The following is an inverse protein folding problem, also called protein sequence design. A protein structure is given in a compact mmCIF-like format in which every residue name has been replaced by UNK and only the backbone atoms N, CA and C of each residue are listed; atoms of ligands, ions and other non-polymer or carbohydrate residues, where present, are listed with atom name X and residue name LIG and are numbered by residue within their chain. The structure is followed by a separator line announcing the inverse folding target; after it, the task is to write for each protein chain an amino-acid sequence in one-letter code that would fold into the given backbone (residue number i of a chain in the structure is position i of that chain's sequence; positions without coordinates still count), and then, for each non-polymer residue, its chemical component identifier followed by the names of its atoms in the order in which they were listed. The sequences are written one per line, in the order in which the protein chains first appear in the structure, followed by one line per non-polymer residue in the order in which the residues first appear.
data_IF_535834865663
#
_entry.id   IF_535834865663
#
_cell.length_a   1.000
_cell.length_b   1.000
_cell.length_c   1.000
_cell.angle_alpha   90.00
_cell.angle_beta   90.00
_cell.angle_gamma   90.00
#
_symmetry.space_group_name_H-M   'P 1'
#
loop_
_entity.id
_entity.type
_entity.pdbx_description
1 polymer ?
#
# COMPACT_ATOMS: atom_id res chain seq x y z
N UNK A 1 2.57 -9.90 17.84
CA UNK A 1 1.13 -9.19 17.31
C UNK A 1 -0.17 -9.97 16.78
N UNK A 2 -1.14 -10.08 17.68
CA UNK A 2 -2.23 -10.80 16.81
C UNK A 2 -2.94 -10.19 16.29
N UNK A 3 -2.91 -9.89 15.36
CA UNK A 3 -4.02 -9.18 14.41
C UNK A 3 -5.01 -10.15 14.02
N UNK A 4 -6.24 -10.07 14.91
CA UNK A 4 -7.32 -10.63 14.57
C UNK A 4 -8.05 -9.71 13.50
N UNK A 5 -8.13 -9.68 11.97
CA UNK A 5 -8.88 -8.97 10.66
C UNK A 5 -10.54 -9.76 11.04
N UNK A 6 -11.30 -8.90 11.08
CA UNK A 6 -12.97 -9.48 10.63
C UNK A 6 -12.78 -9.71 8.80
N UNK A 7 -13.10 -11.15 8.87
CA UNK A 7 -13.72 -11.01 6.90
C UNK A 7 -14.67 -10.03 6.79
N UNK A 8 -15.22 -9.83 6.02
CA UNK A 8 -15.98 -9.97 5.12
C UNK A 8 -16.94 -11.09 4.64
N UNK A 9 -18.47 -11.06 5.02
CA UNK A 9 -19.17 -12.42 4.84
C UNK A 9 -19.60 -12.74 3.49
N UNK A 10 -18.86 -13.29 2.78
CA UNK A 10 -19.27 -14.46 1.65
C UNK A 10 -19.68 -15.66 1.55
N UNK A 11 -20.58 -16.45 1.01
CA UNK A 11 -21.37 -16.98 0.30
C UNK A 11 -20.45 -18.02 -0.17
N UNK A 12 -19.99 -18.95 0.39
CA UNK A 12 -19.07 -20.75 0.40
C UNK A 12 -18.85 -20.51 -1.10
N UNK A 13 -17.11 -21.07 -0.96
CA UNK A 13 -17.00 -22.01 -2.16
C UNK A 13 -15.20 -22.77 -1.57
N UNK A 14 -15.81 -23.90 -1.55
CA UNK A 14 -14.77 -24.97 -1.02
C UNK A 14 -13.77 -25.33 -2.60
N UNK A 15 -12.49 -25.86 -2.41
CA UNK A 15 -11.81 -27.20 -2.79
C UNK A 15 -10.92 -26.65 -3.45
N UNK A 16 -9.74 -27.20 -2.50
CA UNK A 16 -8.14 -27.58 -3.67
C UNK A 16 -6.56 -27.21 -3.12
N UNK A 17 -6.29 -27.08 -2.26
CA UNK A 17 -5.16 -25.98 -1.94
C UNK A 17 -3.43 -26.50 -2.32
N UNK A 18 -3.59 -26.29 -3.69
CA UNK A 18 -1.85 -26.08 -4.30
C UNK A 18 -1.71 -24.68 -5.05
N UNK A 19 -1.93 -24.34 -6.35
CA UNK A 19 -2.25 -23.65 -7.10
C UNK A 19 -3.45 -22.63 -6.81
N UNK A 20 -4.72 -23.22 -5.92
CA UNK A 20 -5.66 -22.21 -5.81
C UNK A 20 -5.21 -20.88 -5.15
N UNK A 21 -4.22 -21.00 -4.06
CA UNK A 21 -3.85 -19.93 -3.27
C UNK A 21 -3.69 -18.98 -3.69
N UNK A 22 -2.57 -19.07 -4.94
CA UNK A 22 -2.14 -17.50 -5.24
C UNK A 22 -3.30 -17.15 -6.11
N UNK A 23 -3.99 -17.63 -7.02
CA UNK A 23 -5.22 -17.23 -7.59
C UNK A 23 -6.44 -16.21 -6.68
N UNK A 24 -6.19 -17.11 -5.42
CA UNK A 24 -7.16 -16.40 -4.72
C UNK A 24 -6.57 -14.84 -3.84
N UNK A 25 -5.85 -14.76 -4.09
CA UNK A 25 -4.95 -13.21 -3.62
C UNK A 25 -4.91 -12.43 -4.32
N UNK A 26 -4.48 -12.87 -6.14
CA UNK A 26 -4.70 -11.79 -6.74
C UNK A 26 -5.80 -10.70 -6.79
N UNK A 27 -4.94 -9.23 -6.60
CA UNK A 27 -5.54 -8.00 -6.13
C UNK A 27 -6.31 -7.39 -7.99
N UNK A 28 -7.00 -6.94 -8.61
CA UNK A 28 -7.15 -6.83 -9.85
C UNK A 28 -7.62 -5.08 -9.84
N UNK A 29 -7.99 -4.67 -8.72
CA UNK A 29 -8.05 -3.77 -8.05
C UNK A 29 -8.24 -3.37 -6.81
N UNK A 30 -7.69 -1.94 -6.92
CA UNK A 30 -7.98 -0.86 -5.53
C UNK A 30 -8.90 -0.59 -4.96
N UNK A 31 -9.08 0.22 -4.09
CA UNK A 31 -10.18 0.82 -3.69
C UNK A 31 -9.54 2.50 -3.47
N UNK A 32 -10.70 3.38 -3.95
CA UNK A 32 -10.19 5.00 -3.41
C UNK A 32 -11.52 5.51 -2.60
N UNK A 33 -11.79 6.06 -1.67
CA UNK A 33 -12.64 6.93 -1.31
C UNK A 33 -12.76 8.15 -1.64
N UNK A 34 -14.15 8.15 -2.82
CA UNK A 34 -14.43 9.99 -3.64
C UNK A 34 -15.79 9.78 -3.96
N UNK A 35 -16.18 10.71 -3.69
CA UNK A 35 -17.05 11.81 -3.75
C UNK A 35 -18.98 10.74 -3.17
N UNK A 36 -18.32 10.71 -1.66
CA UNK A 36 -18.90 9.78 -0.58
C UNK A 36 -19.21 8.09 -1.02
N UNK A 37 -18.10 7.81 -1.95
CA UNK A 37 -18.31 6.59 -2.51
C UNK A 37 -16.82 5.55 -2.60
N UNK A 38 -16.82 4.37 -2.33
CA UNK A 38 -15.72 3.44 -2.47
C UNK A 38 -15.97 2.91 -3.91
N UNK A 39 -14.98 3.86 -4.53
CA UNK A 39 -14.39 3.41 -5.94
C UNK A 39 -13.54 2.49 -6.09
N UNK A 40 -13.47 1.64 -7.18
CA UNK A 40 -12.68 0.46 -7.41
C UNK A 40 -11.76 0.98 -8.80
N UNK A 41 -10.57 1.25 -8.56
CA UNK A 41 -9.55 1.63 -9.10
C UNK A 41 -8.68 0.31 -9.85
N UNK A 42 -8.75 0.46 -11.70
CA UNK A 42 -7.91 -0.86 -11.81
C UNK A 42 -6.30 -1.05 -11.44
N UNK A 43 -5.75 -2.06 -11.05
CA UNK A 43 -4.56 -2.17 -11.01
C UNK A 43 -3.38 -1.95 -12.10
N UNK A 44 -3.66 -1.69 -13.09
CA UNK A 44 -3.22 -1.27 -14.70
C UNK A 44 -2.92 0.00 -14.33
N UNK A 45 -3.58 1.27 -13.61
CA UNK A 45 -3.58 2.61 -13.41
C UNK A 45 -2.26 2.51 -12.44
N UNK A 46 -1.53 1.72 -11.69
CA UNK A 46 -0.46 1.79 -11.12
C UNK A 46 0.77 1.28 -11.72
N UNK A 47 0.62 0.74 -13.06
CA UNK A 47 1.74 0.60 -13.74
C UNK A 47 2.84 2.26 -14.02
N UNK A 48 3.74 1.58 -14.15
CA UNK A 48 5.03 2.83 -14.05
C UNK A 48 4.90 3.57 -13.18
N UNK A 49 4.20 3.60 -12.18
CA UNK A 49 4.13 4.47 -11.00
C UNK A 49 4.91 4.18 -10.21
N UNK A 50 6.18 5.17 -9.21
CA UNK A 50 6.17 5.17 -8.05
C UNK A 50 5.10 4.80 -6.52
N UNK A 51 5.45 3.58 -6.11
CA UNK A 51 4.21 3.98 -4.85
C UNK A 51 4.87 3.57 -3.82
N UNK A 52 4.09 4.77 -2.68
CA UNK A 52 3.91 4.28 -1.22
C UNK A 52 3.65 3.47 -0.71
N UNK A 53 4.19 2.05 -0.10
CA UNK A 53 3.25 1.24 0.53
C UNK A 53 3.29 1.49 1.88
N UNK A 54 1.89 1.78 2.88
CA UNK A 54 1.51 2.50 3.87
C UNK A 54 0.85 1.36 4.75
N UNK A 55 1.73 0.69 5.46
CA UNK A 55 1.01 -0.49 6.17
C UNK A 55 0.59 0.51 7.98
N UNK A 56 -0.66 0.30 7.67
CA UNK A 56 -1.57 0.93 9.26
C UNK A 56 -2.45 0.60 9.51
N UNK A 57 -3.67 1.49 10.72
CA UNK A 57 -4.73 1.03 11.17
C UNK A 57 -5.42 2.30 11.77
N UNK A 58 -6.58 2.62 11.31
CA UNK A 58 -7.16 3.79 12.10
C UNK A 58 -6.83 4.08 14.07
N UNK A 59 -6.80 2.57 14.44
CA UNK A 59 -6.69 1.71 16.09
C UNK A 59 -5.11 2.37 16.62
N UNK A 60 -4.30 3.08 15.76
CA UNK A 60 -2.93 3.13 15.65
C UNK A 60 -2.84 4.33 16.19
N UNK A 61 -2.86 5.25 17.10
CA UNK A 61 -2.48 6.34 17.28
C UNK A 61 -1.34 7.22 16.88
N UNK A 62 -0.18 6.34 16.51
CA UNK A 62 0.91 6.35 15.55
C UNK A 62 1.01 6.74 14.12
N UNK A 63 0.21 5.62 13.58
CA UNK A 63 -0.33 5.66 12.23
C UNK A 63 -1.09 7.09 11.89
N UNK A 64 -2.36 7.78 12.73
CA UNK A 64 -3.07 8.37 12.32
C UNK A 64 -2.31 9.87 12.10
N UNK A 65 -1.10 10.33 13.35
CA UNK A 65 -0.53 11.15 13.54
C UNK A 65 0.21 11.29 12.73
N UNK A 66 0.76 9.88 11.66
CA UNK A 66 1.74 9.95 10.63
C UNK A 66 1.35 10.26 9.30
N UNK A 67 0.08 10.59 9.28
CA UNK A 67 -0.69 10.76 7.98
C UNK A 67 -1.10 12.04 7.56
N UNK A 68 -0.33 13.41 8.42
CA UNK A 68 -0.39 14.46 8.29
C UNK A 68 1.22 14.79 7.38
N UNK A 69 2.43 13.29 7.95
CA UNK A 69 3.61 14.00 7.21
C UNK A 69 3.67 13.08 6.15
N UNK A 70 2.79 12.43 5.87
CA UNK A 70 2.97 11.38 4.58
C UNK A 70 1.89 12.38 3.20
N UNK A 71 0.57 13.18 4.03
CA UNK A 71 0.43 14.85 2.94
C UNK A 71 1.41 15.14 2.71
N UNK A 72 1.88 15.69 3.50
CA UNK A 72 3.38 16.43 3.17
C UNK A 72 4.28 15.90 2.15
N UNK A 73 4.65 14.65 2.39
CA UNK A 73 5.45 13.87 1.12
C UNK A 73 4.66 14.24 -0.21
N UNK A 74 3.29 13.38 -0.22
CA UNK A 74 2.83 13.61 -1.65
C UNK A 74 2.82 15.08 -2.23
N UNK A 75 2.76 16.10 -1.58
CA UNK A 75 2.60 17.49 -1.78
C UNK A 75 4.38 17.66 -2.13
N UNK A 76 4.91 17.45 -2.38
CA UNK A 76 6.65 17.38 -2.59
C UNK A 76 7.08 16.62 -3.96
N UNK A 77 5.85 14.99 -3.76
CA UNK A 77 6.14 13.88 -4.55
C UNK A 77 4.95 13.36 -5.30
N UNK A 78 4.05 14.44 -5.90
CA UNK A 78 2.69 14.01 -6.43
C UNK A 78 2.83 12.87 -7.45
N UNK A 79 3.92 12.14 -7.54
CA UNK A 79 3.75 11.05 -8.60
C UNK A 79 4.06 10.18 -7.62
N UNK A 80 4.07 9.91 -7.27
CA UNK A 80 4.31 8.73 -6.27
C UNK A 80 2.98 8.52 -5.28
N UNK A 81 1.94 7.45 -5.77
CA UNK A 81 0.90 7.11 -5.22
C UNK A 81 1.12 6.41 -3.57
N UNK A 82 -0.24 6.70 -2.70
CA UNK A 82 -0.02 6.20 -1.69
C UNK A 82 -1.12 4.81 -1.83
N UNK A 83 -0.65 3.95 -1.31
CA UNK A 83 -1.33 2.41 -1.16
C UNK A 83 -1.46 1.98 0.16
N UNK A 84 -2.40 2.23 1.02
CA UNK A 84 -2.94 1.59 1.99
C UNK A 84 -3.08 0.38 1.83
N UNK A 85 -1.95 -0.22 3.06
CA UNK A 85 -2.72 -1.44 3.44
C UNK A 85 -3.00 -1.98 5.03
N UNK A 86 -4.19 -2.01 4.96
CA UNK A 86 -4.89 -1.76 6.00
C UNK A 86 -4.60 -3.14 6.80
N UNK A 87 -4.25 -2.75 8.36
CA UNK A 87 -4.92 -3.56 9.74
C UNK A 87 -5.71 -3.48 10.69
N UNK A 88 -6.67 -2.58 10.25
CA UNK A 88 -7.90 -2.12 10.73
C UNK A 88 -8.32 -3.40 11.12
N UNK A 89 -9.43 -3.33 12.25
CA UNK A 89 -10.04 -4.53 12.95
C UNK A 89 -11.25 -4.72 12.12
N UNK A 90 -12.36 -3.57 11.77
CA UNK A 90 -13.45 -3.95 11.19
C UNK A 90 -13.19 -2.96 9.89
N UNK A 91 -14.55 -3.22 8.88
CA UNK A 91 -14.54 -3.02 7.76
C UNK A 91 -15.35 -1.45 7.94
N UNK A 92 -15.99 -1.10 8.75
CA UNK A 92 -15.84 0.73 9.22
C UNK A 92 -14.73 1.21 9.32
N UNK A 93 -14.17 0.69 10.56
CA UNK A 93 -12.77 1.62 10.82
C UNK A 93 -11.83 1.88 9.63
N UNK A 94 -11.77 0.73 8.60
CA UNK A 94 -10.94 0.85 7.55
C UNK A 94 -11.79 1.83 6.54
N UNK A 95 -12.80 1.79 6.43
CA UNK A 95 -13.24 3.01 5.68
C UNK A 95 -13.32 4.64 5.94
N UNK A 96 -13.59 4.32 7.59
CA UNK A 96 -13.51 5.51 7.82
C UNK A 96 -12.46 6.55 8.15
N UNK A 97 -11.07 5.39 7.90
CA UNK A 97 -9.54 5.62 8.01
C UNK A 97 -9.70 6.17 6.00
N UNK A 98 -10.18 5.60 5.38
CA UNK A 98 -10.05 6.36 3.61
C UNK A 98 -10.94 7.75 3.44
N UNK A 99 -12.30 7.57 3.99
CA UNK A 99 -12.58 8.71 4.37
C UNK A 99 -12.05 9.72 4.14
N UNK A 100 -11.02 9.99 5.29
CA UNK A 100 -9.94 11.54 6.10
C UNK A 100 -8.59 11.48 5.16
N UNK A 101 -8.78 10.30 3.96
CA UNK A 101 -7.33 10.18 3.46
C UNK A 101 -7.92 10.37 1.66
N UNK A 102 -6.88 10.93 1.11
CA UNK A 102 -6.93 10.63 -0.38
C UNK A 102 -6.31 9.50 -1.27
N UNK A 103 -5.73 8.50 0.07
CA UNK A 103 -5.06 7.06 -0.52
C UNK A 103 -5.66 5.84 -1.63
N UNK A 104 -5.01 5.64 -1.94
CA UNK A 104 -5.51 4.15 -2.52
C UNK A 104 -5.67 3.07 -1.50
N UNK A 105 -6.21 1.78 -1.75
CA UNK A 105 -6.06 1.25 -0.61
C UNK A 105 -6.15 -0.29 -1.36
N UNK A 106 -5.70 -0.76 -0.58
CA UNK A 106 -5.51 -2.75 -0.69
C UNK A 106 -7.64 -2.89 -0.22
N UNK A 107 -7.80 -3.84 -0.70
CA UNK A 107 -9.12 -4.54 -0.29
C UNK A 107 -9.23 -4.41 1.02
N UNK A 108 -10.55 -4.59 2.71
CA UNK A 108 -9.90 -4.77 3.35
C UNK A 108 -10.26 -6.39 3.79
N UNK A 109 -8.74 -7.06 4.10
CA UNK A 109 -8.48 -8.48 4.26
C UNK A 109 -7.16 -8.56 5.47
N UNK A 110 -6.68 -9.69 5.25
CA UNK A 110 -5.82 -10.32 6.21
C UNK A 110 -4.51 -10.33 5.08
N UNK A 111 -4.05 -9.31 5.72
CA UNK A 111 -2.34 -8.80 4.90
C UNK A 111 -1.28 -9.54 5.55
N UNK A 112 -1.24 -10.28 6.46
CA UNK A 112 -0.25 -10.64 7.54
C UNK A 112 1.17 -11.29 6.68
N UNK A 113 0.60 -12.02 5.53
CA UNK A 113 1.89 -12.64 4.38
C UNK A 113 2.27 -11.41 3.74
N UNK A 114 1.70 -10.65 3.44
CA UNK A 114 2.32 -8.96 2.99
C UNK A 114 3.38 -8.82 3.89
N UNK A 115 3.25 -8.38 5.29
CA UNK A 115 4.20 -8.04 6.28
C UNK A 115 5.05 -8.76 6.54
N UNK A 116 5.19 -10.23 6.49
CA UNK A 116 6.07 -11.07 6.12
C UNK A 116 7.07 -11.24 5.44
N UNK A 117 6.57 -10.80 3.60
CA UNK A 117 7.21 -10.49 2.96
C UNK A 117 8.06 -9.23 2.52
N UNK A 118 7.51 -8.61 3.45
CA UNK A 118 8.23 -6.70 3.50
C UNK A 118 9.03 -7.02 4.69
N UNK A 119 9.04 -7.88 5.24
CA UNK A 119 9.55 -8.03 6.89
C UNK A 119 9.47 -6.63 7.65
N UNK A 120 7.59 -6.22 7.58
CA UNK A 120 7.13 -5.15 8.41
C UNK A 120 6.80 -6.01 9.73
N UNK A 121 7.67 -5.07 10.74
CA UNK A 121 7.48 -5.82 12.41
C UNK A 121 6.90 -5.18 13.15
N UNK A 122 6.27 -3.29 12.83
CA UNK A 122 5.85 -2.49 13.23
C UNK A 122 4.90 -1.55 12.62
N UNK A 123 3.67 -1.34 13.07
CA UNK A 123 3.09 0.11 12.78
C UNK A 123 3.45 1.27 12.94
N UNK A 124 2.96 2.33 12.09
CA UNK A 124 3.20 2.46 10.88
C UNK A 124 4.72 1.88 10.20
N UNK A 125 4.15 1.58 9.01
CA UNK A 125 5.67 0.76 8.48
C UNK A 125 5.01 1.63 6.79
N UNK A 126 5.84 2.74 6.49
CA UNK A 126 5.98 3.16 5.02
C UNK A 126 7.09 2.74 3.98
N UNK A 127 7.12 2.39 3.04
CA UNK A 127 8.05 2.19 2.06
C UNK A 127 8.25 2.81 0.19
N UNK A 128 8.83 3.09 -0.13
CA UNK A 128 8.65 3.77 -1.48
C UNK A 128 9.24 2.68 -2.28
N UNK A 129 8.24 2.28 -2.99
CA UNK A 129 8.31 1.12 -4.71
C UNK A 129 8.71 1.96 -5.85
N UNK A 130 9.67 1.22 -6.57
CA UNK A 130 9.65 1.63 -7.80
C UNK A 130 9.27 1.02 -9.07
N UNK A 131 8.92 2.06 -9.99
CA UNK A 131 7.91 1.44 -11.04
C UNK A 131 8.21 -0.07 -11.86
N UNK A 132 9.50 -0.65 -11.44
CA UNK A 132 9.37 -2.11 -11.51
C UNK A 132 9.62 -3.28 -10.61
N UNK A 133 9.44 -2.67 -8.97
CA UNK A 133 8.50 -2.95 -7.91
C UNK A 133 10.10 -3.10 -7.37
N UNK A 134 11.21 -2.74 -7.51
CA UNK A 134 12.25 -2.59 -6.48
C UNK A 134 11.55 -1.63 -5.26
N UNK A 135 11.95 -1.55 -4.13
CA UNK A 135 12.21 -0.92 -2.66
C UNK A 135 13.49 0.41 -3.18
N UNK A 136 13.17 0.98 -3.43
CA UNK A 136 13.76 2.20 -3.22
C UNK A 136 13.94 2.61 -1.90
N UNK A 137 12.99 3.27 -0.82
CA UNK A 137 12.99 3.02 0.31
C UNK A 137 12.05 2.16 1.52
N UNK A 138 12.87 1.52 2.00
CA UNK A 138 12.73 0.19 3.19
C UNK A 138 11.78 1.06 3.54
N UNK A 139 12.22 2.27 5.15
CA UNK A 139 11.87 2.77 5.88
C UNK A 139 11.56 4.40 5.67
N UNK A 140 10.59 4.54 4.96
CA UNK A 140 10.11 6.18 4.73
C UNK A 140 9.63 6.69 5.86
N UNK A 141 9.17 6.30 7.04
CA UNK A 141 8.59 6.19 8.45
C UNK A 141 10.37 7.22 9.39
N UNK A 142 11.39 6.70 8.95
CA UNK A 142 12.49 7.29 9.17
C UNK A 142 12.88 8.70 8.63
N UNK A 143 12.50 8.30 6.85
CA UNK A 143 13.16 9.48 5.87
C UNK A 143 12.32 10.48 6.14
N UNK A 144 10.95 10.55 6.69
CA UNK A 144 10.10 11.81 5.99
C UNK A 144 9.69 12.33 8.11
N UNK A 145 10.99 11.73 9.24
CA UNK A 145 11.24 12.69 10.62
C UNK A 145 10.64 14.18 10.43
N UNK A 146 11.31 14.60 9.36
CA UNK A 146 12.38 15.87 9.52
C UNK A 146 12.07 16.13 8.01
N UNK A 147 12.08 17.77 7.47
CA UNK A 147 11.63 18.37 6.08
C UNK A 147 12.83 18.35 5.50
N UNK A 148 14.12 18.03 5.90
CA UNK A 148 15.15 18.28 5.39
C UNK A 148 15.17 16.94 4.12
N UNK A 149 14.64 16.03 4.33
CA UNK A 149 14.79 15.08 3.33
C UNK A 149 14.29 15.05 1.89
N UNK A 150 13.79 15.95 1.76
CA UNK A 150 13.09 16.70 0.64
C UNK A 150 14.12 16.49 -0.90
N UNK A 151 15.19 17.55 -0.40
CA UNK A 151 16.42 17.41 -1.19
C UNK A 151 17.47 16.03 -1.69
N UNK A 152 17.24 15.44 -0.73
CA UNK A 152 17.97 14.35 -0.24
C UNK A 152 17.31 13.08 -1.34
N UNK A 153 15.86 13.27 -0.96
CA UNK A 153 15.09 12.15 -2.09
C UNK A 153 14.54 12.76 -3.20
N UNK A 154 14.45 13.99 -3.57
CA UNK A 154 14.56 14.51 -5.04
C UNK A 154 16.19 13.80 -5.83
N UNK A 155 17.15 13.99 -4.89
CA UNK A 155 18.37 13.53 -5.74
C UNK A 155 18.27 12.13 -5.84
N UNK A 156 18.01 11.25 -4.92
CA UNK A 156 17.94 9.29 -5.06
C UNK A 156 16.83 9.78 -6.26
N UNK A 157 15.74 10.17 -6.15
CA UNK A 157 14.77 9.72 -7.17
C UNK A 157 15.57 9.99 -8.75
N UNK A 158 16.34 11.21 -8.88
CA UNK A 158 16.78 11.37 -9.98
C UNK A 158 18.13 10.67 -10.56
N UNK A 159 18.76 9.68 -9.80
CA UNK A 159 19.79 9.25 -9.71
C UNK A 159 19.28 7.14 -10.28
N UNK A 160 18.19 7.21 -9.48
CA UNK A 160 17.29 6.00 -9.61
C UNK A 160 16.74 5.97 -11.02
N UNK A 161 17.59 5.98 -11.95
CA UNK A 161 17.27 5.99 -13.93
C UNK A 161 16.73 4.63 -14.05
N UNK A 162 15.09 4.33 -13.84
CA UNK A 162 14.59 3.21 -14.18
C UNK A 162 14.44 3.07 -15.93
N UNK A 163 14.76 2.55 -16.33
CA UNK A 163 14.49 2.32 -17.88
C UNK A 163 13.06 1.94 -18.21
N UNK A 164 12.19 2.20 -19.07
CA UNK A 164 11.02 1.90 -19.16
C UNK A 164 10.75 -0.03 -19.55
N UNK A 165 12.37 -0.38 -20.27
CA UNK A 165 11.79 -1.94 -20.34
C UNK A 165 12.18 -2.48 -19.02
N UNK A 166 12.42 -2.14 -18.16
CA UNK A 166 12.43 -2.72 -16.68
C UNK A 166 11.50 -2.09 -15.58
N UNK A 167 9.96 -1.24 -16.39
CA UNK A 167 8.49 -1.65 -15.72
C UNK A 167 8.07 -2.78 -15.79
N UNK A 168 7.55 -3.27 -14.64
CA UNK A 168 6.65 -4.21 -14.81
C UNK A 168 5.15 -3.74 -15.21
N UNK A 169 4.71 -4.63 -15.93
CA UNK A 169 2.70 -4.13 -16.44
C UNK A 169 2.37 -5.45 -16.28
N UNK A 170 1.08 -5.10 -15.91
CA UNK A 170 0.13 -6.62 -16.07
C UNK A 170 0.20 -7.74 -14.75
N UNK A 171 1.11 -7.70 -14.18
CA UNK A 171 1.95 -8.39 -13.15
C UNK A 171 2.32 -7.91 -11.47
N UNK A 172 2.50 -6.86 -11.95
CA UNK A 172 2.99 -5.98 -10.76
C UNK A 172 2.52 -6.42 -9.40
N UNK A 173 1.04 -6.23 -9.30
CA UNK A 173 0.34 -6.63 -8.10
C UNK A 173 0.59 -7.94 -7.43
N UNK A 174 0.74 -8.74 -8.29
CA UNK A 174 0.98 -10.23 -7.66
C UNK A 174 2.29 -10.24 -7.75
N UNK A 175 3.48 -9.50 -8.26
CA UNK A 175 4.91 -9.72 -7.85
C UNK A 175 4.80 -8.78 -6.40
N UNK A 176 3.89 -7.53 -5.98
CA UNK A 176 3.90 -6.82 -4.50
C UNK A 176 3.22 -7.82 -3.41
N UNK A 177 1.93 -8.56 -4.18
CA UNK A 177 0.76 -9.14 -2.97
C UNK A 177 0.57 -10.14 -2.74
N UNK A 178 0.89 -10.87 -4.24
CA UNK A 178 0.60 -11.97 -4.05
C UNK A 178 1.31 -13.24 -3.85
N UNK A 179 2.51 -12.66 -4.78
CA UNK A 179 3.71 -13.90 -4.92
C UNK A 179 4.72 -14.22 -3.16
#
# INVERSE_FOLDING_TARGET
MKCQVDRPVTPNEELNGGQQNVAKNYIPHLYQFQNNEMKKIDASYFDNKYLGLFFGASWCRYCVTFIQKINFFKKNFPFIEIIYIPFDKTYNDYIAFLKGTDFYSLPFDNYLYVCKKFNVQNLPSFMIIAPNNNVLVKDAVQLIKTDAYVANFKSLVKNYTIHPNQFKFGNRFFDLFCA
#
